data_IF_058531462286
#
_entry.id   IF_058531462286
#
_cell.length_a   1.000
_cell.length_b   1.000
_cell.length_c   1.000
_cell.angle_alpha   90.00
_cell.angle_beta   90.00
_cell.angle_gamma   90.00
#
_symmetry.space_group_name_H-M   'P 1'
#
loop_
_entity.id
_entity.type
_entity.pdbx_description
1 polymer ?
#
# COMPACT_ATOMS: atom_id res chain seq x y z
N UNK A 1 -2.88 -26.31 -2.30
CA UNK A 1 -2.39 -24.91 -1.38
C UNK A 1 -3.51 -23.62 -1.98
N UNK A 2 -3.45 -22.70 -1.45
CA UNK A 2 -4.28 -21.68 -1.45
C UNK A 2 -4.08 -20.99 -2.95
N UNK A 3 -5.11 -20.90 -3.67
CA UNK A 3 -5.10 -20.29 -5.28
C UNK A 3 -4.31 -18.22 -5.43
N UNK A 4 -4.67 -17.77 -3.67
CA UNK A 4 -3.70 -16.56 -3.36
C UNK A 4 -2.37 -16.36 -3.39
N UNK A 5 -1.88 -17.38 -3.20
CA UNK A 5 -0.17 -17.98 -2.53
C UNK A 5 0.20 -18.22 -4.07
N UNK A 6 0.19 -19.01 -5.10
CA UNK A 6 -0.11 -18.90 -6.55
C UNK A 6 0.47 -17.45 -7.18
N UNK A 7 -0.97 -16.93 -7.08
CA UNK A 7 -0.90 -15.55 -7.66
C UNK A 7 0.01 -14.84 -7.08
N UNK A 8 0.85 -14.53 -5.94
CA UNK A 8 1.64 -13.51 -5.07
C UNK A 8 2.94 -14.15 -5.79
N UNK A 9 3.05 -15.84 -5.48
CA UNK A 9 4.33 -15.89 -6.34
C UNK A 9 4.36 -15.53 -7.50
N UNK A 10 3.43 -15.48 -8.87
CA UNK A 10 3.45 -15.57 -10.21
C UNK A 10 3.80 -13.80 -9.79
N UNK A 11 3.11 -13.35 -9.30
CA UNK A 11 3.52 -11.36 -9.32
C UNK A 11 5.13 -11.21 -8.62
N UNK A 12 5.50 -11.85 -8.28
CA UNK A 12 7.14 -11.91 -7.76
C UNK A 12 7.73 -12.12 -8.68
N UNK A 13 7.87 -13.44 -9.14
CA UNK A 13 7.98 -13.90 -10.59
C UNK A 13 8.31 -12.73 -11.92
N UNK A 14 7.05 -12.40 -12.07
CA UNK A 14 6.80 -11.56 -13.12
C UNK A 14 7.67 -10.23 -13.24
N UNK A 15 7.95 -9.64 -11.65
CA UNK A 15 8.74 -8.03 -11.26
C UNK A 15 10.08 -8.47 -11.51
N UNK A 16 10.64 -9.81 -10.77
CA UNK A 16 12.17 -10.33 -10.84
C UNK A 16 12.46 -10.55 -12.93
N UNK A 17 11.55 -11.23 -13.81
CA UNK A 17 11.79 -11.57 -14.94
C UNK A 17 11.79 -9.99 -15.71
N UNK A 18 10.80 -8.56 -14.92
CA UNK A 18 11.05 -7.43 -15.61
C UNK A 18 12.31 -6.76 -15.10
N UNK A 19 12.90 -7.23 -14.30
CA UNK A 19 13.99 -6.51 -13.35
C UNK A 19 15.54 -6.42 -14.46
N UNK A 20 15.02 -8.28 -14.72
CA UNK A 20 16.12 -8.80 -15.52
C UNK A 20 16.64 -8.16 -16.76
N UNK A 21 16.24 -7.94 -17.08
CA UNK A 21 16.11 -7.70 -18.89
C UNK A 21 16.79 -5.97 -19.17
N UNK A 22 17.85 -6.27 -20.01
CA UNK A 22 18.57 -4.79 -20.32
C UNK A 22 17.56 -3.63 -20.04
N UNK A 23 17.54 -2.87 -19.32
CA UNK A 23 16.41 -1.27 -19.26
C UNK A 23 16.85 -0.74 -20.60
N UNK A 24 16.80 -0.53 -21.51
CA UNK A 24 16.40 0.61 -22.48
C UNK A 24 16.18 2.19 -21.27
N UNK A 25 17.32 2.90 -21.21
CA UNK A 25 17.74 4.25 -20.49
C UNK A 25 15.70 4.81 -20.56
N UNK A 26 15.28 4.72 -21.46
CA UNK A 26 13.79 5.49 -22.06
C UNK A 26 12.50 5.06 -21.93
N UNK A 27 12.87 3.06 -21.61
CA UNK A 27 11.62 2.33 -21.95
C UNK A 27 10.38 2.95 -20.93
N UNK A 28 9.63 3.18 -20.53
CA UNK A 28 8.46 3.38 -19.83
C UNK A 28 7.90 1.92 -19.29
N UNK A 29 8.04 1.85 -18.26
CA UNK A 29 7.51 0.20 -18.05
C UNK A 29 5.96 0.54 -17.85
N UNK A 30 5.38 -0.40 -19.48
CA UNK A 30 3.46 -0.25 -19.54
C UNK A 30 3.18 -0.50 -18.59
N UNK A 31 3.66 -1.48 -17.80
CA UNK A 31 3.02 -2.14 -16.66
C UNK A 31 2.86 -1.33 -15.73
N UNK A 32 3.39 -0.31 -15.24
CA UNK A 32 4.31 0.47 -13.55
C UNK A 32 2.59 0.69 -13.08
N UNK A 33 1.49 1.15 -14.02
CA UNK A 33 0.81 1.90 -13.50
C UNK A 33 -0.73 0.49 -12.85
N UNK A 34 -0.12 -0.52 -13.61
CA UNK A 34 -1.17 -1.82 -13.63
C UNK A 34 -0.80 -2.62 -11.92
N UNK A 35 1.14 -2.55 -11.71
CA UNK A 35 2.01 -2.72 -10.52
C UNK A 35 1.49 -2.45 -9.93
N UNK A 36 1.28 -0.94 -9.75
CA UNK A 36 0.66 -0.15 -8.89
C UNK A 36 -0.65 -0.66 -8.13
N UNK A 37 -1.46 -0.63 -8.70
CA UNK A 37 -2.73 -1.62 -8.30
C UNK A 37 -2.41 -2.69 -7.54
N UNK A 38 -1.61 -3.71 -8.19
CA UNK A 38 -1.15 -5.19 -7.87
C UNK A 38 -0.80 -4.83 -6.26
N UNK A 39 -0.07 -4.36 -6.49
CA UNK A 39 1.03 -4.03 -5.20
C UNK A 39 0.21 -4.31 -4.28
N UNK A 40 -0.67 -2.70 -4.53
CA UNK A 40 -1.50 -1.87 -2.92
C UNK A 40 -2.52 -3.40 -2.70
N UNK A 41 -3.09 -4.42 -3.47
CA UNK A 41 -3.96 -5.20 -2.97
C UNK A 41 -3.22 -6.59 -2.66
N UNK A 42 -1.68 -7.18 -3.25
CA UNK A 42 -1.15 -7.86 -2.38
C UNK A 42 -0.76 -7.48 -0.85
N UNK A 43 -0.24 -6.07 -0.80
CA UNK A 43 -0.33 -5.42 0.49
C UNK A 43 -1.05 -5.29 1.56
N UNK A 44 -2.61 -5.32 1.15
CA UNK A 44 -3.68 -5.67 1.86
C UNK A 44 -4.23 -6.83 2.22
N UNK A 45 -3.68 -8.00 1.59
CA UNK A 45 -4.27 -9.14 1.51
C UNK A 45 -3.45 -9.66 2.58
N UNK A 46 -2.28 -9.30 2.27
CA UNK A 46 -0.78 -9.33 3.30
C UNK A 46 -0.89 -9.10 5.03
N UNK A 47 -1.42 -8.22 4.64
CA UNK A 47 -1.36 -7.14 6.33
C UNK A 47 -2.97 -8.00 7.00
N UNK A 48 -4.06 -8.56 5.83
CA UNK A 48 -5.13 -9.06 6.84
C UNK A 48 -5.33 -10.73 6.89
N UNK A 49 -4.07 -11.23 6.47
CA UNK A 49 -3.39 -12.36 6.59
C UNK A 49 -2.31 -12.66 8.28
N UNK A 50 -2.37 -11.51 8.57
CA UNK A 50 -1.06 -11.19 9.69
C UNK A 50 0.38 -11.11 9.33
N UNK A 51 0.30 -10.85 8.14
CA UNK A 51 2.01 -11.09 7.32
C UNK A 51 2.03 -9.66 7.18
N UNK A 52 2.29 -8.75 8.22
CA UNK A 52 2.41 -7.34 8.47
C UNK A 52 4.16 -7.11 7.66
N UNK A 53 5.06 -8.08 7.59
CA UNK A 53 6.51 -8.01 7.28
C UNK A 53 6.05 -8.00 5.73
N UNK A 54 4.95 -8.83 4.97
CA UNK A 54 5.20 -8.76 3.71
C UNK A 54 3.95 -7.47 2.99
N UNK A 55 3.23 -7.37 3.62
CA UNK A 55 2.92 -6.31 3.40
C UNK A 55 3.41 -4.94 3.52
N UNK A 56 4.02 -4.50 4.40
CA UNK A 56 5.02 -3.66 3.99
C UNK A 56 6.18 -3.41 2.76
N UNK A 57 6.37 -4.63 2.21
CA UNK A 57 7.01 -5.01 0.97
C UNK A 57 6.26 -4.76 -0.17
N UNK A 58 5.15 -4.94 -0.25
CA UNK A 58 4.34 -4.56 -1.08
C UNK A 58 4.01 -3.50 -1.46
N UNK A 59 3.19 -2.59 -0.06
CA UNK A 59 3.08 -1.13 -0.07
C UNK A 59 4.84 0.05 -0.55
N UNK A 60 5.39 -0.46 -0.44
CA UNK A 60 6.92 -0.17 -0.43
C UNK A 60 7.03 0.17 -2.10
N UNK A 61 6.78 -1.38 -2.66
CA UNK A 61 6.74 -1.38 -3.95
C UNK A 61 5.77 -0.73 -4.79
N UNK A 62 4.66 -0.64 -4.15
CA UNK A 62 3.57 0.51 -4.64
C UNK A 62 4.21 1.61 -4.60
N UNK A 63 4.62 2.59 -3.67
CA UNK A 63 5.50 3.63 -3.36
C UNK A 63 6.53 3.68 -4.53
N UNK A 64 7.03 3.06 -5.04
CA UNK A 64 8.61 3.03 -5.66
C UNK A 64 7.77 2.98 -7.24
N UNK A 65 6.31 2.72 -7.64
CA UNK A 65 6.14 3.16 -9.25
C UNK A 65 5.95 4.24 -9.33
N UNK A 66 6.56 4.56 -10.33
CA UNK A 66 6.63 6.32 -10.87
C UNK A 66 5.08 6.90 -11.58
N UNK A 67 4.72 5.96 -12.08
CA UNK A 67 3.13 6.09 -12.82
C UNK A 67 2.30 5.26 -11.78
N UNK A 68 1.06 5.95 -11.51
CA UNK A 68 -0.09 5.16 -11.42
C UNK A 68 -1.32 5.86 -12.28
N UNK A 69 -2.71 4.98 -11.76
CA UNK A 69 -4.19 5.26 -12.39
C UNK A 69 -4.80 5.89 -11.16
N UNK A 70 -4.96 5.15 -10.40
CA UNK A 70 -6.00 5.73 -9.64
C UNK A 70 -5.51 6.25 -8.13
N UNK A 71 -4.84 6.33 -7.64
CA UNK A 71 -3.59 6.96 -6.37
C UNK A 71 -3.33 5.73 -5.51
N UNK A 72 -3.35 4.51 -5.80
CA UNK A 72 -2.20 3.76 -5.09
C UNK A 72 -1.55 3.93 -3.93
N UNK A 73 -0.39 5.01 -4.55
CA UNK A 73 0.42 4.99 -3.98
C UNK A 73 0.09 6.52 -2.73
N UNK A 74 -0.83 6.87 -2.66
CA UNK A 74 -1.22 7.98 -1.67
C UNK A 74 -2.07 7.19 -0.30
N UNK A 75 -2.71 5.59 -0.94
CA UNK A 75 -3.26 4.51 -0.23
C UNK A 75 -2.11 4.05 0.40
N UNK A 76 -1.40 3.18 -0.55
CA UNK A 76 0.02 2.77 0.24
C UNK A 76 1.27 3.91 1.07
N UNK A 77 0.61 4.68 1.18
CA UNK A 77 1.67 5.67 2.28
C UNK A 77 0.69 5.54 3.55
N UNK A 78 -0.68 6.22 3.33
CA UNK A 78 -1.70 5.67 4.28
C UNK A 78 -1.52 4.33 5.39
N UNK A 79 -1.57 3.64 4.89
CA UNK A 79 -1.19 2.07 5.36
C UNK A 79 0.22 1.76 5.65
N UNK A 80 1.00 2.35 5.31
CA UNK A 80 2.85 2.23 6.02
C UNK A 80 2.77 3.02 6.91
N UNK A 81 1.99 4.33 7.04
CA UNK A 81 2.02 5.06 8.49
C UNK A 81 1.16 4.13 9.58
N UNK A 82 -0.01 3.19 9.55
CA UNK A 82 -0.86 2.49 9.79
C UNK A 82 -0.06 1.50 10.80
N UNK A 83 1.23 0.84 9.70
CA UNK A 83 2.13 0.37 10.07
C UNK A 83 2.66 0.52 10.77
N UNK A 84 3.41 1.71 10.76
CA UNK A 84 4.46 2.54 11.22
C UNK A 84 3.96 2.59 13.07
N UNK A 85 2.87 3.08 13.23
CA UNK A 85 2.15 3.53 14.52
C UNK A 85 2.10 2.05 15.04
N UNK A 86 1.69 1.11 14.70
CA UNK A 86 1.30 -0.60 15.11
C UNK A 86 2.97 -0.73 15.61
N UNK A 87 3.91 -0.28 15.15
CA UNK A 87 5.30 -0.78 15.44
C UNK A 87 6.15 0.30 16.20
N UNK A 88 4.91 1.35 16.81
CA UNK A 88 5.22 2.18 17.66
C UNK A 88 6.63 3.32 17.11
N UNK A 89 6.63 3.23 16.06
CA UNK A 89 7.54 3.72 15.28
C UNK A 89 6.27 5.78 14.75
N UNK A 90 6.63 6.22 15.88
CA UNK A 90 5.52 7.07 15.59
C UNK A 90 6.10 8.41 14.64
N UNK A 91 7.63 8.62 14.85
CA UNK A 91 8.38 9.30 13.77
C UNK A 91 7.93 9.70 11.92
N UNK A 92 8.07 7.94 11.89
CA UNK A 92 8.41 7.25 10.53
C UNK A 92 6.83 7.71 10.02
N UNK A 93 5.77 6.86 10.90
CA UNK A 93 4.30 7.19 10.45
C UNK A 93 3.56 8.57 10.30
N UNK A 94 4.56 9.79 10.99
CA UNK A 94 3.94 10.95 10.73
C UNK A 94 4.58 11.10 8.84
N UNK A 95 5.62 11.10 8.69
CA UNK A 95 6.42 11.38 7.63
C UNK A 95 5.75 10.57 6.25
N UNK A 96 4.82 9.39 6.48
CA UNK A 96 4.17 8.31 5.52
C UNK A 96 3.32 9.04 5.82
N UNK A 97 2.29 10.07 6.29
CA UNK A 97 1.11 10.82 6.76
C UNK A 97 0.95 12.03 6.28
N UNK A 98 2.23 12.54 5.96
CA UNK A 98 2.50 14.01 5.13
C UNK A 98 2.80 13.76 4.19
N UNK A 99 3.22 12.40 3.63
CA UNK A 99 3.10 12.20 2.12
C UNK A 99 2.14 12.31 1.80
N UNK A 100 1.00 11.15 1.98
CA UNK A 100 -0.61 11.63 1.91
C UNK A 100 -0.95 12.84 0.81
N UNK A 101 -0.94 13.94 1.99
CA UNK A 101 -1.05 15.26 1.95
C UNK A 101 -0.45 15.60 0.38
N UNK A 102 0.38 14.98 -0.05
CA UNK A 102 0.98 15.61 -1.25
C UNK A 102 0.54 15.18 -2.80
N UNK A 103 -0.18 13.74 -2.62
CA UNK A 103 -0.61 13.28 -3.23
C UNK A 103 -1.91 13.56 -3.93
N UNK A 104 -2.40 13.26 -4.86
CA UNK A 104 -4.04 12.91 -4.97
C UNK A 104 -4.73 12.66 -4.01
N UNK A 105 -6.12 13.23 -3.67
CA UNK A 105 -6.81 12.77 -2.28
C UNK A 105 -8.13 11.61 -3.32
N UNK A 106 -7.40 10.66 -2.38
CA UNK A 106 -8.66 9.71 -2.59
C UNK A 106 -9.37 8.83 -2.05
N UNK A 107 -10.53 8.77 -1.91
CA UNK A 107 -11.41 7.79 -0.78
C UNK A 107 -10.82 8.61 0.62
N UNK A 108 -11.29 10.00 0.76
CA UNK A 108 -10.94 10.82 2.06
C UNK A 108 -9.47 10.42 2.42
N UNK A 109 -8.56 10.05 1.62
CA UNK A 109 -6.92 9.73 1.98
C UNK A 109 -6.94 11.24 3.07
N UNK A 110 -6.76 12.41 2.78
CA UNK A 110 -6.56 13.36 3.45
C UNK A 110 -7.24 13.87 4.68
N UNK A 111 -8.32 13.12 4.87
CA UNK A 111 -9.10 13.23 5.72
C UNK A 111 -8.61 12.85 7.03
N UNK A 112 -8.08 10.97 6.53
CA UNK A 112 -7.89 9.98 7.24
C UNK A 112 -6.47 10.25 7.30
N UNK A 113 -5.48 10.80 7.08
CA UNK A 113 -4.26 11.54 7.17
C UNK A 113 -4.01 12.43 8.16
N UNK A 114 -4.85 13.19 8.09
CA UNK A 114 -5.02 14.80 8.77
C UNK A 114 -5.19 14.04 10.44
N UNK A 115 -6.19 12.93 10.96
CA UNK A 115 -6.65 12.44 12.18
C UNK A 115 -5.37 11.72 12.14
N UNK A 116 -4.91 10.82 11.05
CA UNK A 116 -3.83 9.98 12.09
C UNK A 116 -2.51 10.87 12.11
N UNK A 117 -2.09 11.97 11.66
CA UNK A 117 -1.35 12.90 12.28
C UNK A 117 -1.44 13.63 13.76
N UNK A 118 -2.77 13.97 13.84
CA UNK A 118 -2.92 14.54 15.46
C UNK A 118 -3.51 12.97 16.19
N UNK A 119 -3.35 11.93 15.89
CA UNK A 119 -3.43 10.80 17.10
C UNK A 119 -3.19 9.65 16.23
N UNK A 120 -2.41 8.48 16.49
CA UNK A 120 -1.81 7.54 16.54
C UNK A 120 -2.69 6.49 15.65
N UNK A 121 -2.40 5.64 15.12
CA UNK A 121 -3.03 4.79 14.62
C UNK A 121 -3.46 3.42 15.51
N UNK A 122 -4.07 2.81 16.19
CA UNK A 122 -4.58 1.79 16.82
C UNK A 122 -5.28 1.09 16.90
N UNK A 123 -5.45 -0.63 17.00
CA UNK A 123 -5.94 -1.89 16.52
C UNK A 123 -7.62 -1.44 17.93
N UNK A 124 -7.00 -0.66 18.83
CA UNK A 124 -7.55 -1.24 20.13
C UNK A 124 -9.09 -0.20 19.82
N UNK A 125 -9.15 0.62 19.39
CA UNK A 125 -10.43 1.68 18.79
C UNK A 125 -11.66 1.13 18.56
N UNK A 126 -12.47 0.75 18.77
CA UNK A 126 -14.13 -0.10 18.52
C UNK A 126 -13.69 0.14 17.10
N UNK A 127 -13.50 0.43 16.23
CA UNK A 127 -13.09 0.73 14.33
C UNK A 127 -12.15 0.19 14.13
N UNK A 128 -11.14 -0.93 15.10
CA UNK A 128 -9.76 -1.17 14.86
C UNK A 128 -9.53 -2.73 14.30
N UNK A 129 -10.78 -4.04 14.54
CA UNK A 129 -10.79 -5.08 14.11
C UNK A 129 -11.47 -5.02 12.37
N UNK A 130 -10.79 -4.83 11.81
CA UNK A 130 -11.17 -5.23 9.80
C UNK A 130 -12.00 -6.15 10.05
N UNK A 131 -13.53 -5.62 10.00
CA UNK A 131 -14.72 -6.04 9.52
C UNK A 131 -14.73 -6.18 8.19
N UNK A 132 -13.19 -6.95 7.15
CA UNK A 132 -13.78 -7.04 5.85
C UNK A 132 -13.29 -5.91 4.38
N UNK A 133 -13.86 -4.44 5.39
CA UNK A 133 -14.29 -3.75 4.43
C UNK A 133 -13.09 -2.49 5.26
N UNK A 134 -11.98 -2.40 3.54
CA UNK A 134 -11.30 -1.26 4.39
C UNK A 134 -11.84 0.43 3.66
N UNK A 135 -12.00 1.03 4.72
CA UNK A 135 -12.36 2.46 5.13
C UNK A 135 -12.11 3.07 3.57
N UNK A 136 -12.15 2.55 2.57
CA UNK A 136 -11.35 2.96 1.44
C UNK A 136 -12.43 2.71 0.05
N UNK A 137 -13.51 1.32 0.63
CA UNK A 137 -14.10 0.24 -0.62
C UNK A 137 -15.16 1.21 -0.68
N UNK A 138 -15.44 1.34 -2.12
CA UNK A 138 -16.67 2.01 -3.37
C UNK A 138 -17.82 1.80 -2.21
N UNK A 139 -18.81 2.06 -1.99
CA UNK A 139 -19.79 1.90 -1.78
C UNK A 139 -20.83 0.82 -2.79
N UNK A 140 -21.53 0.06 -2.77
CA UNK A 140 -21.86 -0.87 -3.74
C UNK A 140 -23.12 -0.04 -4.52
#
# INVERSE_FOLDING_TARGET
MKQWRKMLDLCDDYFLLADAGPQPEKQVNRYEKIFSKAFYHCGLASYQLGNVRGAKQFFDRTIDQKNEFEGWKTLAYLRRGEIFDLEGKRTEALVKYRAVLKYRDVYDSHKTARARIRKPYSTDSKAGILSGQSPLEPPH
#
